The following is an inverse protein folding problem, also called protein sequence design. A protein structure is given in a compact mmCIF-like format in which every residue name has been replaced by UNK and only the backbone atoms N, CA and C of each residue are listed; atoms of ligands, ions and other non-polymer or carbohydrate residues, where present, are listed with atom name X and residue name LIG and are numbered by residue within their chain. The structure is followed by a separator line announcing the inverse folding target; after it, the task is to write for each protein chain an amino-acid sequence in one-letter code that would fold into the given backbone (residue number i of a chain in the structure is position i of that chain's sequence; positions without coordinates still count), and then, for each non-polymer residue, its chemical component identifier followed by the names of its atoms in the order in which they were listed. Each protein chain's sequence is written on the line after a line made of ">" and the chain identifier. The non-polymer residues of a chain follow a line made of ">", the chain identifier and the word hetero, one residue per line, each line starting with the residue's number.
data_IF_480244603208
#
_entry.id   IF_480244603208
#
_cell.length_a   1.000
_cell.length_b   1.000
_cell.length_c   1.000
_cell.angle_alpha   90.00
_cell.angle_beta   90.00
_cell.angle_gamma   90.00
#
_symmetry.space_group_name_H-M   'P 1'
#
loop_
_entity.id
_entity.type
_entity.pdbx_description
1 polymer ?
#
# COMPACT_ATOMS: atom_id res chain seq x y z
N UNK A 1 -19.01 -5.51 -48.52
CA UNK A 1 -19.76 -6.40 -49.72
C UNK A 1 -20.01 -5.65 -50.98
N UNK A 2 -19.72 -6.16 -52.00
CA UNK A 2 -19.73 -6.06 -53.44
C UNK A 2 -20.16 -6.94 -54.08
N UNK A 3 -21.37 -6.56 -55.10
CA UNK A 3 -22.38 -7.18 -55.44
C UNK A 3 -22.14 -7.29 -57.27
N UNK A 4 -21.40 -8.38 -57.52
CA UNK A 4 -21.01 -8.16 -59.10
C UNK A 4 -22.16 -8.95 -59.97
N UNK A 5 -23.41 -9.71 -59.24
CA UNK A 5 -24.01 -10.17 -59.55
C UNK A 5 -25.31 -9.05 -60.31
N UNK A 6 -26.03 -9.95 -61.16
CA UNK A 6 -27.53 -9.08 -62.20
C UNK A 6 -28.36 -8.42 -61.33
N UNK A 7 -28.68 -9.15 -59.67
CA UNK A 7 -29.95 -8.49 -59.45
C UNK A 7 -29.31 -8.19 -57.76
N UNK A 8 -30.62 -7.84 -57.50
CA UNK A 8 -30.39 -7.49 -56.20
C UNK A 8 -29.73 -8.49 -54.94
N UNK A 9 -29.07 -7.98 -53.81
CA UNK A 9 -28.49 -8.96 -53.22
C UNK A 9 -29.23 -8.22 -51.68
N UNK A 10 -30.19 -8.83 -50.87
CA UNK A 10 -30.57 -8.78 -49.55
C UNK A 10 -29.43 -9.47 -48.91
N UNK A 11 -28.92 -9.34 -48.16
CA UNK A 11 -27.97 -9.33 -47.09
C UNK A 11 -28.12 -9.49 -45.45
N UNK A 12 -27.80 -10.68 -44.68
CA UNK A 12 -27.65 -10.24 -43.21
C UNK A 12 -26.64 -11.24 -42.73
N UNK A 13 -25.57 -10.35 -41.78
CA UNK A 13 -24.95 -10.80 -40.59
C UNK A 13 -25.65 -11.88 -40.36
N UNK A 14 -24.93 -13.28 -39.74
CA UNK A 14 -25.53 -14.44 -39.43
C UNK A 14 -24.68 -14.36 -37.80
N UNK A 15 -25.81 -14.28 -36.62
CA UNK A 15 -25.39 -14.12 -35.10
C UNK A 15 -23.68 -14.99 -34.96
N UNK A 16 -23.24 -14.06 -34.25
CA UNK A 16 -21.80 -14.88 -33.82
C UNK A 16 -21.87 -16.37 -33.12
N UNK A 17 -21.07 -17.36 -33.19
CA UNK A 17 -21.67 -18.11 -31.96
C UNK A 17 -20.33 -18.38 -30.92
N UNK A 18 -19.32 -17.53 -30.89
CA UNK A 18 -18.30 -17.66 -29.64
C UNK A 18 -18.65 -16.53 -29.07
N UNK A 19 -18.03 -16.51 -27.56
CA UNK A 19 -17.93 -15.74 -26.67
C UNK A 19 -17.42 -14.11 -27.46
N UNK A 20 -16.16 -14.58 -28.03
CA UNK A 20 -15.18 -13.42 -28.32
C UNK A 20 -16.17 -12.75 -29.91
N UNK A 21 -16.79 -13.36 -30.79
CA UNK A 21 -17.53 -13.28 -31.64
C UNK A 21 -18.29 -12.47 -31.32
N UNK A 22 -18.63 -12.33 -30.31
CA UNK A 22 -20.13 -11.21 -29.96
C UNK A 22 -19.28 -10.01 -29.24
N UNK A 23 -18.27 -9.84 -29.10
CA UNK A 23 -17.61 -9.01 -28.82
C UNK A 23 -17.40 -7.74 -30.44
N UNK A 24 -17.69 -8.34 -31.39
CA UNK A 24 -18.20 -7.45 -32.79
C UNK A 24 -19.15 -6.74 -32.96
N UNK A 25 -19.22 -5.90 -33.29
CA UNK A 25 -20.62 -5.31 -33.95
C UNK A 25 -20.04 -4.82 -35.55
N UNK A 26 -20.77 -4.94 -36.07
CA UNK A 26 -20.99 -4.84 -37.71
C UNK A 26 -22.05 -3.69 -38.21
N UNK A 27 -22.16 -2.36 -38.78
CA UNK A 27 -23.20 -1.59 -38.82
C UNK A 27 -22.86 -0.99 -40.44
N UNK A 28 -23.72 -1.39 -41.26
CA UNK A 28 -24.60 -2.13 -41.00
C UNK A 28 -24.99 -3.53 -41.06
N UNK A 29 -25.50 -4.51 -40.19
CA UNK A 29 -25.95 -5.90 -40.00
C UNK A 29 -26.62 -6.43 -41.22
N UNK A 30 -27.48 -5.81 -41.71
CA UNK A 30 -28.17 -6.41 -42.87
C UNK A 30 -28.13 -4.94 -43.49
N UNK A 31 -28.57 -5.60 -45.13
CA UNK A 31 -29.38 -4.38 -45.86
C UNK A 31 -29.56 -5.61 -47.42
N UNK A 32 -29.37 -4.19 -48.23
CA UNK A 32 -29.47 -4.55 -49.91
C UNK A 32 -28.70 -3.56 -50.63
N UNK A 33 -27.76 -5.19 -51.23
CA UNK A 33 -26.67 -4.22 -52.71
C UNK A 33 -27.59 -4.21 -53.63
N UNK A 34 -27.28 -3.06 -54.61
CA UNK A 34 -27.85 -3.09 -55.62
C UNK A 34 -26.91 -3.88 -56.64
N UNK A 35 -27.39 -4.05 -58.64
CA UNK A 35 -26.50 -4.80 -58.87
C UNK A 35 -25.24 -3.44 -59.49
N UNK A 36 -23.98 -4.25 -59.03
CA UNK A 36 -22.49 -3.12 -58.86
C UNK A 36 -22.68 -2.51 -57.74
N UNK A 37 -23.44 -2.52 -56.96
CA UNK A 37 -23.01 -1.76 -55.97
C UNK A 37 -22.14 -2.34 -54.89
N UNK A 38 -21.49 -1.05 -53.80
CA UNK A 38 -20.71 -1.40 -53.23
C UNK A 38 -21.39 -1.02 -51.05
N UNK A 39 -21.52 -1.68 -50.82
CA UNK A 39 -21.73 -1.53 -49.00
C UNK A 39 -20.07 -1.40 -48.05
N UNK A 40 -20.51 -0.63 -47.58
CA UNK A 40 -19.27 -0.55 -46.72
C UNK A 40 -19.81 -0.60 -45.12
N UNK A 41 -19.23 -1.65 -44.93
CA UNK A 41 -19.73 -2.39 -43.15
C UNK A 41 -18.35 -2.17 -42.36
N UNK A 42 -19.01 -0.97 -41.78
CA UNK A 42 -17.93 -0.28 -40.30
C UNK A 42 -18.11 -1.77 -39.42
N UNK A 43 -16.88 -2.06 -38.73
CA UNK A 43 -16.70 -3.13 -37.50
C UNK A 43 -16.13 -2.39 -36.53
N UNK A 44 -16.97 -2.42 -35.43
CA UNK A 44 -16.19 -2.32 -34.10
C UNK A 44 -15.79 -3.49 -33.07
N UNK A 45 -14.85 -3.65 -32.34
CA UNK A 45 -14.51 -4.95 -31.66
C UNK A 45 -13.90 -4.40 -30.28
N UNK A 46 -14.55 -4.82 -29.14
CA UNK A 46 -14.10 -4.74 -27.31
C UNK A 46 -14.59 -5.90 -26.79
N UNK A 47 -13.57 -6.53 -26.43
CA UNK A 47 -13.22 -7.85 -25.14
C UNK A 47 -12.59 -7.32 -24.32
N UNK A 48 -12.65 -8.07 -23.27
CA UNK A 48 -12.05 -8.50 -22.13
C UNK A 48 -11.26 -9.74 -22.07
N UNK A 49 -12.05 -10.43 -23.22
CA UNK A 49 -11.01 -11.86 -23.29
C UNK A 49 -9.74 -11.85 -23.86
N UNK A 50 -8.55 -12.09 -23.22
CA UNK A 50 -7.27 -12.16 -23.26
C UNK A 50 -6.94 -13.21 -24.40
N UNK A 51 -6.15 -13.15 -25.07
CA UNK A 51 -5.23 -13.96 -26.10
C UNK A 51 -5.41 -13.76 -27.75
N UNK A 52 -4.94 -14.83 -28.55
CA UNK A 52 -4.97 -14.68 -29.79
C UNK A 52 -6.23 -15.14 -30.04
N UNK A 53 -6.68 -14.92 -30.95
CA UNK A 53 -7.87 -15.34 -31.66
C UNK A 53 -8.03 -15.44 -33.25
N UNK A 54 -9.35 -16.31 -33.87
CA UNK A 54 -9.87 -15.94 -35.01
C UNK A 54 -11.34 -16.13 -34.68
N UNK A 55 -12.16 -15.55 -35.49
CA UNK A 55 -12.90 -15.40 -35.69
C UNK A 55 -13.62 -15.45 -37.23
N UNK A 56 -14.82 -16.14 -37.15
CA UNK A 56 -15.33 -16.16 -38.48
C UNK A 56 -16.50 -15.44 -38.88
N UNK A 57 -16.68 -14.74 -39.07
CA UNK A 57 -18.42 -13.65 -39.49
C UNK A 57 -18.96 -14.48 -40.67
N UNK A 58 -19.93 -14.62 -41.45
CA UNK A 58 -21.01 -15.08 -41.92
C UNK A 58 -21.92 -14.23 -42.27
N UNK A 59 -22.31 -13.61 -43.73
CA UNK A 59 -22.97 -13.14 -44.09
C UNK A 59 -23.71 -13.99 -45.58
N UNK A 60 -25.50 -13.98 -44.97
CA UNK A 60 -26.06 -14.99 -45.51
C UNK A 60 -26.55 -13.85 -46.73
N UNK A 61 -26.64 -13.91 -47.59
CA UNK A 61 -26.77 -13.28 -48.81
C UNK A 61 -28.11 -14.34 -49.74
N UNK A 62 -29.50 -13.23 -50.35
CA UNK A 62 -30.32 -14.27 -50.71
C UNK A 62 -29.86 -14.43 -51.86
N UNK A 63 -29.90 -16.09 -52.28
CA UNK A 63 -29.77 -16.15 -53.74
C UNK A 63 -28.56 -16.95 -53.78
N UNK A 64 -27.70 -16.59 -52.69
CA UNK A 64 -26.26 -17.44 -53.00
C UNK A 64 -26.31 -18.69 -52.17
N UNK A 65 -26.55 -19.89 -52.33
CA UNK A 65 -25.52 -21.01 -51.80
C UNK A 65 -24.98 -21.39 -50.55
N UNK A 66 -24.10 -20.56 -50.50
CA UNK A 66 -22.98 -20.56 -49.82
C UNK A 66 -22.69 -18.86 -49.17
N UNK A 67 -22.56 -18.65 -48.01
CA UNK A 67 -22.56 -17.62 -47.36
C UNK A 67 -21.13 -16.54 -47.30
N UNK A 68 -21.15 -15.47 -47.30
CA UNK A 68 -20.09 -14.91 -47.33
C UNK A 68 -19.11 -14.58 -46.35
N UNK A 69 -18.54 -15.31 -46.44
CA UNK A 69 -17.31 -15.50 -44.97
C UNK A 69 -15.78 -14.42 -44.33
N UNK A 70 -15.89 -13.69 -43.56
CA UNK A 70 -14.74 -13.08 -43.17
C UNK A 70 -14.10 -13.39 -41.96
N UNK A 71 -12.89 -13.84 -42.04
CA UNK A 71 -12.32 -14.27 -41.27
C UNK A 71 -11.50 -12.94 -40.22
N UNK A 72 -11.37 -13.05 -39.39
CA UNK A 72 -10.83 -11.73 -38.39
C UNK A 72 -9.84 -12.49 -37.30
N UNK A 73 -8.40 -12.16 -37.56
CA UNK A 73 -7.92 -12.15 -36.58
C UNK A 73 -6.78 -11.42 -35.84
N UNK A 74 -6.33 -11.83 -34.43
CA UNK A 74 -5.83 -10.39 -33.66
C UNK A 74 -5.25 -11.29 -32.71
N UNK A 75 -5.12 -10.16 -31.71
CA UNK A 75 -4.34 -10.75 -30.12
C UNK A 75 -5.02 -9.55 -28.92
N UNK A 76 -5.48 -9.92 -27.76
CA UNK A 76 -6.06 -9.17 -26.85
C UNK A 76 -5.20 -9.24 -25.93
N UNK A 77 -4.92 -8.31 -25.64
CA UNK A 77 -3.55 -8.18 -24.64
C UNK A 77 -3.84 -7.59 -23.61
N UNK A 78 -3.58 -7.64 -22.35
CA UNK A 78 -3.68 -7.14 -21.66
C UNK A 78 -2.93 -5.60 -21.28
N UNK A 79 -3.35 -4.84 -20.56
CA UNK A 79 -3.00 -3.41 -20.46
C UNK A 79 -2.01 -4.17 -19.36
N UNK A 80 -0.46 -3.48 -19.77
CA UNK A 80 1.27 -3.89 -19.17
C UNK A 80 1.58 -2.51 -18.48
N UNK A 81 1.33 -2.73 -16.88
CA UNK A 81 2.25 -1.86 -16.25
C UNK A 81 3.35 -2.11 -15.60
N UNK A 82 4.20 -1.06 -15.18
CA UNK A 82 5.54 -1.59 -14.51
C UNK A 82 5.94 -0.43 -13.89
N UNK A 83 6.73 -0.92 -12.74
CA UNK A 83 7.36 -0.44 -11.99
C UNK A 83 8.30 -0.11 -12.14
N UNK A 84 9.25 0.96 -11.71
CA UNK A 84 10.73 1.38 -11.81
C UNK A 84 11.64 0.68 -11.25
N UNK A 85 11.27 -0.51 -10.31
CA UNK A 85 12.04 -1.17 -9.46
C UNK A 85 11.53 -3.20 -9.86
N UNK A 86 12.25 -3.64 -9.30
CA UNK A 86 11.92 -4.90 -9.00
C UNK A 86 10.94 -5.44 -7.69
N UNK A 87 11.09 -4.51 -6.71
CA UNK A 87 11.08 -4.91 -5.36
C UNK A 87 10.84 -3.81 -4.67
N UNK A 88 10.01 -3.62 -3.22
CA UNK A 88 10.45 -2.38 -2.30
C UNK A 88 11.08 -3.24 -1.01
N UNK A 89 11.84 -2.50 -1.33
CA UNK A 89 13.12 -2.78 0.14
C UNK A 89 13.30 -1.56 1.20
N UNK A 90 12.62 -1.86 2.27
CA UNK A 90 12.75 -0.84 3.39
C UNK A 90 13.72 -0.81 4.49
N UNK A 91 14.56 -1.89 4.10
CA UNK A 91 15.79 -2.16 5.11
C UNK A 91 15.16 -2.12 6.64
N UNK A 92 16.05 -1.59 7.66
CA UNK A 92 16.16 -1.68 8.64
C UNK A 92 14.87 -0.22 9.09
N UNK A 93 13.50 -0.45 9.82
CA UNK A 93 12.86 0.44 9.83
C UNK A 93 12.44 0.20 11.84
N UNK A 94 12.69 2.14 11.99
CA UNK A 94 12.19 1.80 13.72
C UNK A 94 10.89 1.84 14.17
N UNK A 95 10.47 1.03 15.13
CA UNK A 95 9.33 0.59 15.20
C UNK A 95 8.92 2.32 15.86
N UNK A 96 7.42 2.53 15.19
CA UNK A 96 6.56 3.60 15.12
C UNK A 96 6.96 5.05 14.59
N UNK A 97 7.97 4.33 13.94
CA UNK A 97 8.79 5.72 13.22
C UNK A 97 8.17 5.18 11.28
N UNK A 98 7.40 5.90 10.79
CA UNK A 98 6.88 5.76 9.27
C UNK A 98 7.91 6.34 8.33
N UNK A 99 8.56 5.29 7.98
CA UNK A 99 9.57 5.04 6.67
C UNK A 99 8.58 5.50 4.78
N UNK A 100 9.11 6.21 4.17
CA UNK A 100 8.34 6.01 3.19
C UNK A 100 9.24 5.93 1.72
N UNK A 101 8.78 4.51 1.20
CA UNK A 101 9.30 4.67 -0.65
C UNK A 101 8.78 5.60 -1.67
N UNK A 102 9.25 5.68 -2.39
CA UNK A 102 8.51 6.45 -3.70
C UNK A 102 9.10 5.95 -4.83
N UNK A 103 8.49 5.35 -5.94
CA UNK A 103 8.74 4.35 -7.01
C UNK A 103 7.57 5.09 -8.07
N UNK A 104 7.92 5.07 -9.22
CA UNK A 104 7.24 5.33 -10.99
C UNK A 104 6.70 3.99 -11.02
N UNK A 105 5.23 4.13 -11.19
CA UNK A 105 4.43 3.60 -11.71
C UNK A 105 3.84 3.40 -13.39
N UNK A 106 4.16 2.99 -14.17
CA UNK A 106 4.35 3.56 -15.71
C UNK A 106 3.43 2.36 -16.13
N UNK A 107 2.23 3.30 -16.75
CA UNK A 107 1.13 2.53 -17.85
C UNK A 107 2.41 2.28 -19.41
N UNK A 108 2.41 1.12 -19.79
CA UNK A 108 3.11 0.91 -20.65
C UNK A 108 2.03 0.58 -21.97
N UNK A 109 0.46 0.78 -21.90
CA UNK A 109 -0.46 0.53 -22.98
C UNK A 109 -1.10 1.60 -23.39
N UNK A 110 -1.53 1.57 -24.53
CA UNK A 110 -1.82 2.10 -25.46
C UNK A 110 -3.11 3.08 -25.27
N UNK A 111 -3.73 3.08 -23.64
CA UNK A 111 -5.06 3.09 -23.19
C UNK A 111 -5.06 3.50 -21.90
N UNK A 112 -5.82 4.23 -21.48
CA UNK A 112 -5.92 4.78 -19.75
C UNK A 112 -6.09 3.63 -19.37
N UNK A 113 -5.30 3.15 -18.27
CA UNK A 113 -6.00 2.02 -16.98
C UNK A 113 -6.00 2.28 -15.98
N UNK A 114 -7.40 1.90 -15.27
CA UNK A 114 -7.40 2.48 -13.72
C UNK A 114 -7.35 1.11 -12.98
N UNK A 115 -6.25 1.33 -11.95
CA UNK A 115 -5.84 0.55 -10.74
C UNK A 115 -6.14 0.36 -9.43
N UNK A 116 -5.62 -0.71 -8.73
CA UNK A 116 -5.69 -0.27 -6.85
C UNK A 116 -4.75 -1.13 -6.34
N UNK A 117 -3.93 -0.47 -5.60
CA UNK A 117 -2.79 -1.26 -4.53
C UNK A 117 -2.99 -1.63 -3.81
N UNK A 118 -2.75 -2.87 -2.87
CA UNK A 118 -3.22 -3.64 -1.55
C UNK A 118 -2.04 -4.33 -1.34
N UNK A 119 -1.83 -4.65 -0.33
CA UNK A 119 -1.30 -5.51 0.72
C UNK A 119 -2.14 -6.64 1.63
N UNK A 120 -2.56 -7.78 0.80
CA UNK A 120 -2.70 -8.27 1.84
C UNK A 120 -2.76 -8.70 2.88
N UNK A 121 -1.81 -9.10 3.45
CA UNK A 121 -1.01 -9.83 4.50
C UNK A 121 -0.75 -8.61 5.78
N UNK A 122 -0.98 -7.08 5.10
CA UNK A 122 -0.81 -5.85 6.26
C UNK A 122 -1.74 -6.04 7.41
N UNK A 123 -2.80 -6.62 7.69
CA UNK A 123 -3.78 -6.57 8.52
C UNK A 123 -4.97 -5.91 8.30
N UNK A 124 -6.20 -6.17 9.07
CA UNK A 124 -7.23 -5.77 9.18
C UNK A 124 -7.58 -4.80 10.03
N UNK A 125 -6.92 -5.01 11.52
CA UNK A 125 -7.14 -4.07 12.78
C UNK A 125 -6.99 -2.20 12.48
N UNK A 126 -7.23 -1.20 13.14
CA UNK A 126 -7.01 -0.47 13.32
C UNK A 126 -5.12 -0.03 12.96
N UNK A 127 -5.24 1.69 12.46
CA UNK A 127 -4.13 1.81 11.71
C UNK A 127 -2.84 1.64 13.30
N UNK A 128 -1.36 1.75 12.94
CA UNK A 128 -0.38 1.83 13.74
C UNK A 128 -0.38 3.22 13.94
N UNK A 129 -0.46 3.13 14.91
CA UNK A 129 -0.10 4.71 15.86
C UNK A 129 1.85 5.37 15.25
N UNK A 130 2.33 6.14 15.00
CA UNK A 130 3.11 6.70 14.98
C UNK A 130 3.90 7.31 16.89
N UNK A 131 5.09 6.65 16.60
CA UNK A 131 5.94 7.41 18.06
C UNK A 131 5.59 8.90 18.48
N UNK A 132 5.86 9.65 17.24
CA UNK A 132 4.91 11.41 17.66
C UNK A 132 3.98 11.36 18.35
N UNK A 133 2.79 10.62 17.81
CA UNK A 133 1.03 11.20 18.43
C UNK A 133 1.16 9.67 19.17
N UNK A 134 2.25 8.47 19.76
CA UNK A 134 2.34 8.39 20.97
C UNK A 134 2.40 9.22 22.38
N UNK A 135 3.41 10.13 21.93
CA UNK A 135 4.57 11.08 22.85
C UNK A 135 3.72 12.54 22.91
N UNK A 136 2.49 12.68 22.03
CA UNK A 136 1.75 14.05 22.28
C UNK A 136 0.84 13.85 23.73
N UNK A 137 0.60 12.51 24.27
CA UNK A 137 -0.42 12.53 25.45
C UNK A 137 0.43 11.95 26.69
N UNK A 138 0.85 13.09 27.34
CA UNK A 138 1.80 12.50 28.90
C UNK A 138 1.09 11.91 29.60
N UNK A 139 -0.15 11.98 29.71
CA UNK A 139 -1.34 11.81 30.59
C UNK A 139 -1.71 10.05 30.38
N UNK A 140 -1.16 9.46 29.69
CA UNK A 140 -1.83 8.25 29.63
C UNK A 140 -0.86 7.05 29.21
N UNK A 141 0.13 6.87 29.88
CA UNK A 141 1.35 5.56 29.39
C UNK A 141 0.62 4.77 28.95
N UNK A 142 0.25 4.46 27.65
CA UNK A 142 -0.03 3.54 26.96
C UNK A 142 0.71 2.21 27.07
N UNK A 143 1.92 2.55 26.95
CA UNK A 143 2.96 1.76 26.96
C UNK A 143 2.67 0.48 27.76
N UNK A 144 1.92 0.61 28.94
CA UNK A 144 1.44 -0.83 29.32
C UNK A 144 0.33 -1.66 28.88
N UNK A 145 -0.12 -1.16 27.95
CA UNK A 145 -1.17 -2.31 27.08
C UNK A 145 -0.49 -2.06 26.01
N UNK A 146 0.26 -3.91 25.53
CA UNK A 146 0.62 -3.55 23.99
C UNK A 146 -1.17 -4.01 23.64
N UNK A 147 -1.73 -3.38 22.38
CA UNK A 147 -2.96 -3.89 22.95
C UNK A 147 -3.34 -5.17 22.31
N UNK A 148 -4.02 -5.76 23.21
CA UNK A 148 -3.98 -7.10 22.84
C UNK A 148 -5.65 -7.26 21.91
N UNK A 149 -5.28 -6.60 21.00
CA UNK A 149 -6.22 -6.49 19.62
C UNK A 149 -5.53 -7.99 19.50
N UNK A 150 -6.99 -9.18 19.40
CA UNK A 150 -6.34 -10.62 18.35
C UNK A 150 -6.24 -9.75 16.84
N UNK A 151 -6.65 -8.98 16.52
CA UNK A 151 -6.68 -8.42 14.95
C UNK A 151 -4.58 -7.69 14.87
N UNK A 152 -4.64 -8.44 13.50
CA UNK A 152 -3.14 -7.21 13.15
C UNK A 152 -3.32 -5.99 12.68
N UNK A 153 -2.57 -5.00 13.47
CA UNK A 153 -3.02 -3.48 12.92
C UNK A 153 -2.80 -3.33 11.41
N UNK A 154 -3.33 -2.42 10.70
CA UNK A 154 -2.68 -2.35 9.47
C UNK A 154 -1.49 -1.14 9.46
N UNK A 155 -0.22 -1.05 9.20
CA UNK A 155 1.17 -0.91 9.10
C UNK A 155 1.70 -0.16 8.08
N UNK A 156 0.84 -0.32 6.42
CA UNK A 156 0.78 0.45 5.44
C UNK A 156 0.25 1.29 5.17
N UNK A 157 0.32 2.22 4.39
CA UNK A 157 -0.37 3.53 3.75
C UNK A 157 0.25 3.37 2.13
N UNK A 158 -0.65 3.54 1.14
CA UNK A 158 -0.11 3.46 0.37
C UNK A 158 -1.28 4.70 -1.05
N UNK A 159 0.20 5.93 -1.37
CA UNK A 159 -0.31 6.88 -2.20
C UNK A 159 -0.31 7.20 -4.05
N UNK A 160 -0.85 7.44 -4.78
CA UNK A 160 -2.29 6.87 -4.43
C UNK A 160 -2.33 5.35 -4.16
N UNK A 161 -3.33 4.76 -3.80
CA UNK A 161 -3.64 3.44 -3.38
C UNK A 161 -4.99 3.24 -4.51
N UNK A 162 -5.23 4.03 -5.31
CA UNK A 162 -6.04 3.71 -6.87
C UNK A 162 -6.26 5.14 -7.65
N UNK A 163 -5.62 5.15 -9.06
CA UNK A 163 -6.47 5.84 -9.88
C UNK A 163 -6.01 5.46 -10.81
N UNK A 164 -6.22 6.17 -11.92
CA UNK A 164 -6.33 6.24 -13.85
C UNK A 164 -4.88 7.04 -14.37
N UNK A 165 -4.04 5.75 -15.03
CA UNK A 165 -2.73 6.75 -15.58
C UNK A 165 -3.50 6.41 -17.22
N UNK A 166 -2.81 7.67 -17.87
CA UNK A 166 -3.10 7.79 -18.91
C UNK A 166 -2.36 6.90 -20.28
N UNK A 167 -2.64 6.43 -21.25
CA UNK A 167 -1.77 6.11 -22.15
C UNK A 167 -0.14 6.43 -21.99
N UNK A 168 0.82 5.33 -21.96
CA UNK A 168 2.05 5.38 -21.58
C UNK A 168 2.74 6.46 -21.06
N UNK A 169 1.86 6.50 -19.90
CA UNK A 169 1.75 7.42 -18.91
C UNK A 169 2.54 7.27 -17.84
N UNK A 170 3.04 8.24 -16.55
CA UNK A 170 4.15 7.53 -15.46
C UNK A 170 3.10 8.21 -13.86
N UNK A 171 3.12 7.45 -13.23
CA UNK A 171 2.75 8.14 -11.89
C UNK A 171 3.35 7.89 -10.22
N UNK A 172 4.16 8.35 -9.68
CA UNK A 172 4.44 8.42 -8.44
C UNK A 172 3.69 7.79 -7.45
N UNK A 173 4.01 6.66 -6.85
CA UNK A 173 3.41 6.02 -6.06
C UNK A 173 4.03 5.91 -4.72
N UNK A 174 3.62 6.39 -3.22
CA UNK A 174 4.65 6.38 -1.96
C UNK A 174 4.16 5.41 -1.38
N UNK A 175 4.64 4.82 -1.09
CA UNK A 175 4.49 3.43 0.11
C UNK A 175 5.03 3.57 1.26
N UNK A 176 4.12 4.03 2.52
CA UNK A 176 4.55 4.03 3.63
C UNK A 176 4.82 2.71 4.57
N UNK A 177 5.58 2.46 5.24
CA UNK A 177 5.49 1.80 6.28
C UNK A 177 5.74 2.05 7.93
N UNK A 178 4.61 2.42 8.75
CA UNK A 178 4.62 2.41 10.55
C UNK A 178 4.64 1.02 10.98
N UNK A 179 5.74 0.70 11.59
CA UNK A 179 5.05 -0.83 12.35
C UNK A 179 5.10 -0.21 13.80
N UNK A 180 4.19 -1.44 14.11
CA UNK A 180 3.84 -1.38 15.40
C UNK A 180 4.39 -2.66 16.00
N UNK A 181 4.98 -3.64 15.40
CA UNK A 181 5.62 -4.97 15.74
C UNK A 181 6.76 -5.19 15.06
N UNK A 182 7.70 -5.53 16.10
CA UNK A 182 8.61 -5.87 15.74
C UNK A 182 8.78 -7.36 15.31
N UNK A 183 9.16 -7.16 14.17
CA UNK A 183 9.70 -8.45 12.78
C UNK A 183 9.54 -8.42 11.82
N UNK A 184 10.30 -9.28 10.92
CA UNK A 184 10.68 -9.20 9.33
C UNK A 184 9.38 -9.47 8.89
N UNK A 185 9.78 -8.58 7.29
CA UNK A 185 8.40 -8.68 6.21
C UNK A 185 8.87 -8.94 5.23
N UNK A 186 7.73 -10.12 5.05
CA UNK A 186 8.05 -10.66 3.37
C UNK A 186 6.97 -10.60 3.02
N UNK A 187 6.22 -9.74 2.45
CA UNK A 187 5.07 -9.17 1.97
C UNK A 187 4.93 -9.00 -0.05
N UNK A 188 3.34 -8.97 -0.49
CA UNK A 188 3.78 -8.19 -1.94
C UNK A 188 2.08 -7.48 -1.58
N UNK A 189 3.47 -6.25 -2.83
CA UNK A 189 2.21 -5.30 -3.28
C UNK A 189 1.15 -5.76 -4.58
N UNK A 190 0.19 -5.91 -3.93
CA UNK A 190 -0.57 -6.38 -5.46
C UNK A 190 -1.29 -5.15 -6.03
N UNK A 191 -1.49 -5.55 -7.23
CA UNK A 191 -2.07 -4.64 -8.11
C UNK A 191 -2.72 -5.66 -8.98
N UNK A 192 -4.52 -4.89 -8.72
CA UNK A 192 -5.76 -5.09 -9.86
C UNK A 192 -5.60 -3.89 -10.61
N UNK A 193 -6.48 -4.43 -11.93
CA UNK A 193 -6.51 -3.68 -13.11
C UNK A 193 -7.97 -3.75 -13.08
N UNK A 194 -8.59 -2.86 -13.18
CA UNK A 194 -10.06 -2.58 -13.71
C UNK A 194 -10.66 -3.17 -15.18
N UNK A 195 -11.38 -3.71 -15.46
CA UNK A 195 -11.50 -5.06 -16.59
C UNK A 195 -10.77 -5.64 -17.03
N UNK A 196 -9.37 -5.70 -16.29
CA UNK A 196 -8.54 -6.85 -16.95
C UNK A 196 -8.35 -7.86 -15.56
N UNK A 197 -8.54 -8.00 -14.49
CA UNK A 197 -7.97 -8.51 -13.69
C UNK A 197 -7.66 -7.99 -12.03
N UNK A 198 -7.58 -9.49 -11.17
CA UNK A 198 -7.16 -9.14 -9.83
C UNK A 198 -5.65 -9.73 -9.71
N UNK A 199 -4.53 -9.23 -9.13
CA UNK A 199 -3.56 -9.53 -8.72
C UNK A 199 -2.61 -9.63 -10.33
N UNK A 200 -2.72 -8.73 -11.13
CA UNK A 200 -2.15 -8.52 -12.35
C UNK A 200 -0.54 -7.97 -12.40
N UNK A 201 -0.54 -7.57 -11.32
CA UNK A 201 1.11 -7.22 -11.00
C UNK A 201 1.49 -7.67 -9.59
N UNK A 202 2.58 -7.98 -9.12
CA UNK A 202 3.08 -8.25 -7.78
C UNK A 202 4.33 -7.50 -7.67
N UNK A 203 4.28 -7.09 -6.75
CA UNK A 203 5.73 -6.26 -6.34
C UNK A 203 5.94 -6.45 -5.06
N UNK A 204 7.14 -7.22 -4.84
CA UNK A 204 7.77 -7.80 -3.52
C UNK A 204 7.93 -7.06 -2.48
N UNK A 205 7.87 -6.82 -1.61
CA UNK A 205 8.17 -6.02 -0.21
C UNK A 205 8.81 -6.78 1.10
N UNK A 206 10.01 -6.01 1.28
CA UNK A 206 10.85 -6.82 2.22
C UNK A 206 11.20 -5.66 3.16
N UNK A 207 11.03 -5.78 4.42
CA UNK A 207 11.73 -4.74 5.92
C UNK A 207 12.01 -5.67 7.08
N UNK A 208 12.56 -5.24 7.60
CA UNK A 208 12.75 -5.31 9.36
C UNK A 208 12.75 -4.15 10.69
N UNK A 209 11.53 -4.56 11.34
CA UNK A 209 10.98 -3.23 12.30
C UNK A 209 11.78 -4.29 13.49
N UNK A 210 12.61 -2.96 14.30
CA UNK A 210 13.58 -2.76 15.03
C UNK A 210 13.35 -2.37 16.37
N UNK A 211 13.66 -2.11 17.55
CA UNK A 211 13.58 -0.94 18.37
C UNK A 211 15.12 -0.82 18.82
N UNK A 212 15.88 0.28 18.30
CA UNK A 212 17.29 0.70 18.88
C UNK A 212 17.31 1.12 20.25
N UNK A 213 18.71 -0.10 20.40
CA UNK A 213 18.71 -0.79 21.73
C UNK A 213 19.24 1.19 22.59
N UNK A 214 19.27 2.18 23.59
CA UNK A 214 18.93 2.99 24.37
C UNK A 214 20.14 2.73 25.32
N UNK A 215 21.29 3.71 25.63
CA UNK A 215 21.62 3.43 26.96
C UNK A 215 21.45 4.49 27.77
N UNK A 216 21.52 4.72 29.34
CA UNK A 216 22.38 5.26 29.88
C UNK A 216 23.35 5.60 30.42
N UNK A 217 23.88 6.60 30.07
CA UNK A 217 24.87 7.42 30.34
C UNK A 217 25.74 6.88 31.78
N UNK A 218 25.42 7.83 32.71
CA UNK A 218 25.77 7.56 34.01
C UNK A 218 24.38 7.02 35.04
N UNK A 219 24.19 5.48 35.31
CA UNK A 219 23.24 5.01 35.54
C UNK A 219 22.84 5.20 36.94
N UNK A 220 23.62 6.23 37.58
CA UNK A 220 23.68 6.53 38.91
C UNK A 220 23.34 8.01 38.53
N UNK A 221 22.25 8.26 39.88
CA UNK A 221 21.87 9.89 39.56
C UNK A 221 21.81 10.16 41.30
N UNK A 222 22.84 11.00 41.61
CA UNK A 222 23.55 11.56 42.68
C UNK A 222 22.75 12.70 43.47
N UNK A 223 21.62 12.72 44.29
CA UNK A 223 20.97 13.90 44.54
C UNK A 223 21.01 14.51 45.90
N UNK A 224 21.99 14.14 46.42
CA UNK A 224 22.79 14.71 47.71
C UNK A 224 21.93 14.51 48.98
N UNK A 225 21.91 15.63 50.19
CA UNK A 225 21.50 16.01 50.62
C UNK A 225 19.79 16.82 50.46
N UNK A 226 18.69 15.83 50.50
CA UNK A 226 17.20 16.60 50.13
C UNK A 226 16.18 16.44 51.28
N UNK A 227 15.77 17.88 51.09
CA UNK A 227 14.60 18.45 51.97
C UNK A 227 13.61 17.39 51.84
N UNK A 228 12.82 17.43 52.80
CA UNK A 228 12.15 16.16 53.04
C UNK A 228 10.43 16.71 52.54
N UNK A 229 9.82 16.70 51.63
CA UNK A 229 8.61 16.56 50.84
C UNK A 229 8.81 17.83 49.69
N UNK A 230 9.82 18.15 49.69
CA UNK A 230 10.57 19.12 48.88
C UNK A 230 11.15 18.37 47.22
N UNK A 231 10.73 19.04 46.37
CA UNK A 231 11.28 17.90 44.89
C UNK A 231 12.38 18.16 44.44
N UNK A 232 13.32 17.73 44.19
CA UNK A 232 14.74 18.11 43.64
C UNK A 232 15.00 16.89 42.28
N UNK A 233 15.37 18.47 41.63
CA UNK A 233 15.51 17.35 40.15
C UNK A 233 16.92 17.30 39.35
N UNK A 234 17.14 15.91 38.83
CA UNK A 234 18.62 15.75 38.21
C UNK A 234 18.41 15.37 36.81
N UNK A 235 19.08 15.60 35.97
CA UNK A 235 18.94 15.31 34.62
C UNK A 235 19.66 13.94 34.25
N UNK A 236 18.60 12.68 33.16
CA UNK A 236 19.57 11.49 33.17
C UNK A 236 19.60 11.56 31.68
N UNK A 237 21.41 10.94 30.82
CA UNK A 237 21.06 11.33 29.66
C UNK A 237 21.31 9.89 29.07
N UNK A 238 19.87 9.85 28.01
CA UNK A 238 19.99 8.70 27.08
C UNK A 238 20.68 8.66 25.88
N UNK A 239 21.22 7.61 25.75
CA UNK A 239 22.39 7.86 24.74
C UNK A 239 21.36 6.76 23.17
N UNK A 240 21.66 6.94 22.04
CA UNK A 240 21.08 6.18 21.41
C UNK A 240 22.29 6.52 19.94
N UNK A 241 22.69 4.54 20.40
CA UNK A 241 24.00 4.77 19.49
C UNK A 241 23.81 4.14 17.87
N UNK A 242 21.93 4.02 17.78
CA UNK A 242 21.87 3.59 16.40
C UNK A 242 21.75 4.58 15.12
N UNK A 243 21.70 4.17 14.24
CA UNK A 243 21.31 4.67 12.89
C UNK A 243 19.63 5.00 13.14
N UNK A 244 18.85 4.50 13.39
CA UNK A 244 17.61 4.88 13.63
C UNK A 244 17.32 5.56 15.18
N UNK A 245 15.92 6.18 14.32
CA UNK A 245 15.61 7.20 15.60
C UNK A 245 14.73 6.02 16.78
N UNK A 246 15.16 6.55 18.15
CA UNK A 246 14.29 5.99 18.88
C UNK A 246 13.13 6.06 19.85
N UNK A 247 12.01 5.55 20.42
CA UNK A 247 11.33 6.32 21.31
C UNK A 247 11.63 5.77 22.86
N UNK A 248 11.42 6.74 23.65
CA UNK A 248 11.45 6.45 24.86
C UNK A 248 10.54 6.40 25.93
N UNK A 249 9.99 5.44 27.11
CA UNK A 249 9.21 6.22 27.72
C UNK A 249 9.79 5.43 29.87
N UNK A 250 9.15 6.32 30.36
CA UNK A 250 9.99 6.07 32.03
C UNK A 250 8.59 5.15 32.39
N UNK A 251 8.86 4.07 33.19
CA UNK A 251 7.97 3.72 33.61
C UNK A 251 7.74 3.74 34.80
N UNK A 252 6.25 4.38 35.09
CA UNK A 252 6.11 4.74 36.66
C UNK A 252 6.64 3.96 37.66
N UNK A 253 6.67 4.67 38.88
CA UNK A 253 7.34 3.69 39.99
C UNK A 253 5.40 3.07 40.53
N UNK A 254 6.20 2.45 40.48
CA UNK A 254 5.30 0.94 41.69
C UNK A 254 5.03 1.59 42.74
N UNK A 255 3.62 1.95 43.05
CA UNK A 255 3.31 2.56 44.20
C UNK A 255 3.43 1.49 45.19
N UNK A 256 3.65 1.56 46.04
CA UNK A 256 3.72 0.67 47.15
C UNK A 256 3.56 1.81 48.25
N UNK A 257 2.73 1.93 49.27
CA UNK A 257 2.31 2.34 50.40
C UNK A 257 3.75 2.67 51.12
N UNK A 258 3.65 3.78 51.38
CA UNK A 258 4.79 3.78 52.60
C UNK A 258 6.58 4.17 52.11
N UNK A 259 6.61 3.85 50.27
CA UNK A 259 7.65 4.04 49.86
C UNK A 259 8.53 5.70 50.40
N UNK A 260 10.07 5.23 50.95
CA UNK A 260 10.92 6.51 51.50
C UNK A 260 10.91 7.64 50.21
N UNK A 261 11.00 7.26 48.95
CA UNK A 261 11.15 8.39 48.07
C UNK A 261 10.00 7.85 46.88
N UNK A 262 9.58 9.18 46.49
CA UNK A 262 9.16 9.06 45.20
C UNK A 262 9.51 9.21 43.91
N UNK A 263 9.88 9.37 43.10
CA UNK A 263 10.50 9.45 41.38
C UNK A 263 8.98 9.54 39.99
N UNK A 264 9.49 11.06 39.96
CA UNK A 264 8.45 11.30 38.43
C UNK A 264 9.26 12.00 37.46
N UNK A 265 8.77 12.54 36.48
CA UNK A 265 9.37 13.07 35.44
C UNK A 265 8.34 14.20 34.68
N UNK A 266 8.57 15.64 34.53
CA UNK A 266 7.72 16.48 33.79
C UNK A 266 7.91 15.89 32.19
N UNK A 267 8.94 15.04 31.60
CA UNK A 267 8.83 14.56 30.52
C UNK A 267 9.19 12.79 30.33
N UNK A 268 8.03 12.40 30.56
CA UNK A 268 8.21 11.10 30.86
C UNK A 268 8.13 9.52 29.47
N UNK A 269 7.91 10.92 28.25
CA UNK A 269 8.51 10.17 26.98
C UNK A 269 9.04 10.90 26.22
N UNK A 270 9.72 10.44 25.00
CA UNK A 270 10.33 11.19 23.86
C UNK A 270 10.88 10.53 22.79
N UNK A 271 11.11 11.44 22.04
CA UNK A 271 11.91 10.70 20.83
C UNK A 271 13.88 10.87 20.90
N UNK A 272 14.19 9.71 21.02
CA UNK A 272 16.35 9.92 20.68
C UNK A 272 16.36 9.93 19.10
N UNK A 273 16.73 10.96 18.45
CA UNK A 273 17.30 10.83 17.01
C UNK A 273 18.61 9.64 16.97
N UNK A 274 18.95 9.23 15.74
CA UNK A 274 19.77 8.95 15.65
C UNK A 274 21.18 9.26 15.69
N UNK A 275 22.20 8.16 16.38
CA UNK A 275 23.13 9.03 16.83
C UNK A 275 23.09 10.12 17.42
N UNK A 276 21.89 10.30 18.34
CA UNK A 276 22.22 11.47 19.00
C UNK A 276 22.12 11.00 21.05
N UNK A 277 22.06 12.08 21.90
CA UNK A 277 21.35 12.18 22.96
C UNK A 277 20.69 12.72 23.21
N UNK A 278 19.55 12.28 24.46
CA UNK A 278 18.81 13.68 24.92
C UNK A 278 18.67 13.49 27.09
N UNK A 279 18.58 14.81 27.39
CA UNK A 279 17.97 14.72 28.82
C UNK A 279 16.91 14.95 28.93
N UNK A 280 17.09 13.45 30.30
CA UNK A 280 15.52 13.01 31.03
C UNK A 280 15.37 14.04 32.04
N UNK A 281 14.87 14.81 32.50
CA UNK A 281 14.47 15.13 33.80
C UNK A 281 14.00 14.63 34.98
N UNK A 282 14.55 13.79 35.60
CA UNK A 282 13.98 12.80 37.11
C UNK A 282 13.65 13.35 38.51
N UNK A 283 12.79 14.03 38.98
CA UNK A 283 11.93 14.56 40.24
C UNK A 283 12.15 13.55 40.84
N UNK A 284 12.80 13.57 41.85
CA UNK A 284 12.96 12.90 43.31
C UNK A 284 12.22 13.71 44.63
N UNK A 285 11.47 13.32 45.45
CA UNK A 285 10.84 13.94 46.56
C UNK A 285 10.40 12.44 47.64
N UNK A 286 12.05 13.46 49.35
CA UNK A 286 12.08 11.88 50.03
C UNK A 286 10.45 12.40 50.81
N UNK A 287 10.08 11.24 51.03
CA UNK A 287 8.91 11.03 52.29
C UNK A 287 9.65 10.87 53.74
N UNK A 288 10.46 10.14 54.26
CA UNK A 288 11.09 9.72 55.50
C UNK A 288 12.51 10.52 55.32
N UNK A 289 13.24 10.82 56.31
CA UNK A 289 14.12 10.91 56.83
C UNK A 289 15.53 9.81 56.54
N UNK A 290 16.83 10.04 56.54
CA UNK A 290 17.72 9.08 56.65
C UNK A 290 18.25 8.37 55.26
N UNK A 291 18.87 7.90 55.45
CA UNK A 291 20.05 7.62 53.78
C UNK A 291 18.96 6.58 53.22
N UNK A 292 18.88 6.68 51.87
CA UNK A 292 17.99 5.87 51.25
C UNK A 292 18.91 5.60 49.65
N UNK A 293 19.12 3.92 49.34
CA UNK A 293 19.89 3.93 48.39
C UNK A 293 17.98 3.31 47.50
N UNK A 294 18.12 3.55 46.67
CA UNK A 294 16.62 3.03 45.12
C UNK A 294 17.10 2.93 43.97
#
# INVERSE_FOLDING_TARGET
>A
LFNKGAINAAFSLVPPATALGSCFTFLPWEGLILPDGLQVIQISFSSTILGHFTEEFRFSVAGSPEPVTLTIRGCVIGPTFHFDVPSLHFGEVSFGFPHTLSRVLTNTSLVPMTFSLHIPEDGSGEPSTSSFVQISDNTHPSWRKGAQSQVKPTEFTIRPCRGTVRPQGALDIQVTLCSNTVRTYRLALLMDVDGVGEEVLVLPITASCVVPPLRVLSPILRFGCCFLRHPHQQTLTLVNDSDLPGCYGLLPQEQREGAAVWFSSPEPCGIVQARSSVQVPITLEAQVMGEQET
#
